data_IF_423025171755
#
_entry.id   IF_423025171755
#
_cell.length_a   1.000
_cell.length_b   1.000
_cell.length_c   1.000
_cell.angle_alpha   90.00
_cell.angle_beta   90.00
_cell.angle_gamma   90.00
#
_symmetry.space_group_name_H-M   'P 1'
#
loop_
_entity.id
_entity.type
_entity.pdbx_description
1 polymer ?
#
# COMPACT_ATOMS: atom_id res chain seq x y z
N UNK A 1 25.76 8.35 32.39
CA UNK A 1 24.73 9.84 32.46
C UNK A 1 25.03 10.41 32.18
N UNK A 2 23.71 10.95 31.60
CA UNK A 2 23.42 11.91 30.09
C UNK A 2 24.34 11.40 28.81
N UNK A 3 23.49 11.21 28.00
CA UNK A 3 22.60 12.29 26.56
C UNK A 3 21.51 12.16 26.06
N UNK A 4 19.93 12.59 26.91
CA UNK A 4 20.27 13.70 26.13
C UNK A 4 19.02 13.72 25.34
N UNK A 5 17.58 13.30 24.67
CA UNK A 5 16.90 13.75 24.38
C UNK A 5 16.98 14.72 23.59
N UNK A 6 17.60 14.61 22.09
CA UNK A 6 17.57 16.31 21.31
C UNK A 6 16.50 15.54 20.29
N UNK A 7 14.92 16.58 20.93
CA UNK A 7 14.29 16.39 19.91
C UNK A 7 14.59 18.19 19.39
N UNK A 8 15.22 17.39 17.85
CA UNK A 8 15.85 18.79 17.52
C UNK A 8 14.63 18.91 16.01
N UNK A 9 13.52 19.21 16.57
CA UNK A 9 12.40 19.87 15.36
C UNK A 9 12.93 20.96 14.72
N UNK A 10 13.52 20.28 13.41
CA UNK A 10 14.56 21.27 12.60
C UNK A 10 13.85 21.46 11.30
N UNK A 11 12.65 22.21 11.27
CA UNK A 11 12.12 22.50 9.95
C UNK A 11 13.05 23.39 9.20
N UNK A 12 13.58 22.26 8.09
CA UNK A 12 14.55 22.72 7.20
C UNK A 12 13.34 22.27 6.16
N UNK A 13 12.93 23.54 5.69
CA UNK A 13 12.00 23.81 4.08
C UNK A 13 13.13 23.70 3.20
N UNK A 14 13.84 22.41 2.52
CA UNK A 14 14.77 22.13 1.45
C UNK A 14 12.96 21.66 0.49
N UNK A 15 12.96 22.81 0.00
CA UNK A 15 12.50 22.71 -1.30
C UNK A 15 13.04 21.91 -2.55
N UNK A 16 13.17 20.33 -2.13
CA UNK A 16 14.45 20.05 -3.49
C UNK A 16 13.20 20.40 -5.04
N UNK A 17 13.27 20.52 -5.52
CA UNK A 17 12.81 20.15 -6.76
C UNK A 17 13.92 19.26 -7.80
N UNK A 18 13.86 18.01 -7.54
CA UNK A 18 14.61 16.94 -7.76
C UNK A 18 13.64 16.03 -9.26
N UNK A 19 13.73 16.78 -10.44
CA UNK A 19 12.85 15.68 -11.08
C UNK A 19 14.19 14.63 -11.50
N UNK A 20 13.42 13.33 -11.31
CA UNK A 20 13.82 12.25 -10.99
C UNK A 20 13.18 11.73 -12.33
N UNK A 21 14.07 11.64 -13.25
CA UNK A 21 14.02 10.83 -14.82
C UNK A 21 14.10 9.47 -14.58
N UNK A 22 13.03 8.85 -14.09
CA UNK A 22 12.95 6.99 -14.12
C UNK A 22 11.51 6.59 -14.59
N UNK A 23 11.45 6.95 -15.42
CA UNK A 23 10.62 6.09 -16.51
C UNK A 23 11.44 4.64 -16.83
N UNK A 24 11.11 3.52 -17.49
CA UNK A 24 10.24 2.89 -16.94
C UNK A 24 9.89 1.83 -16.45
N UNK A 25 8.79 2.24 -15.11
CA UNK A 25 8.60 0.70 -14.27
C UNK A 25 6.89 1.50 -13.66
N UNK A 26 6.13 1.86 -14.68
CA UNK A 26 5.18 2.03 -15.15
C UNK A 26 4.46 0.62 -15.99
N UNK A 27 5.36 -0.53 -15.34
CA UNK A 27 5.33 -1.90 -16.00
C UNK A 27 3.17 -2.17 -15.67
N UNK A 28 2.79 -1.06 -16.35
CA UNK A 28 1.41 -2.26 -16.10
C UNK A 28 0.48 -3.48 -15.37
N UNK A 29 0.78 -2.54 -14.22
CA UNK A 29 0.67 -4.01 -13.35
C UNK A 29 -0.84 -4.44 -13.33
N UNK A 30 -0.97 -5.14 -14.43
CA UNK A 30 -2.76 -5.47 -14.60
C UNK A 30 -3.96 -4.60 -13.80
N UNK A 31 -4.24 -3.27 -14.48
CA UNK A 31 -4.71 -2.28 -13.80
C UNK A 31 -5.93 -2.45 -13.94
N UNK A 32 -6.60 -3.76 -14.68
CA UNK A 32 -7.54 -3.51 -15.09
C UNK A 32 -8.39 -5.11 -14.49
N UNK A 33 -8.06 -5.70 -13.69
CA UNK A 33 -8.91 -7.19 -13.26
C UNK A 33 -8.94 -6.87 -11.97
N UNK A 34 -8.27 -6.10 -11.22
CA UNK A 34 -8.80 -6.22 -9.59
C UNK A 34 -9.38 -5.06 -9.05
N UNK A 35 -8.93 -3.77 -9.73
CA UNK A 35 -9.88 -2.62 -9.68
C UNK A 35 -11.08 -2.67 -9.97
N UNK A 36 -12.00 -3.88 -10.74
CA UNK A 36 -13.46 -4.40 -10.89
C UNK A 36 -13.95 -4.17 -9.55
N UNK A 37 -13.54 -5.02 -8.73
CA UNK A 37 -14.05 -5.68 -7.62
C UNK A 37 -13.49 -4.69 -6.50
N UNK A 38 -12.82 -4.13 -6.23
CA UNK A 38 -12.50 -3.26 -5.34
C UNK A 38 -14.23 -1.40 -5.54
N UNK A 39 -13.74 -1.50 -6.83
CA UNK A 39 -14.64 -0.12 -7.46
C UNK A 39 -16.30 -0.62 -7.57
N UNK A 40 -16.63 -1.67 -7.51
CA UNK A 40 -17.95 -2.27 -6.98
C UNK A 40 -18.36 -2.37 -5.82
N UNK A 41 -17.54 -2.94 -4.97
CA UNK A 41 -17.50 -2.71 -3.78
C UNK A 41 -17.57 -1.50 -2.50
N UNK A 42 -17.30 -0.14 -3.43
CA UNK A 42 -17.02 1.16 -2.93
C UNK A 42 -18.41 1.53 -3.55
N UNK A 43 -18.67 0.99 -4.40
CA UNK A 43 -20.42 2.04 -5.33
C UNK A 43 -21.20 1.41 -4.48
N UNK A 44 -21.00 -0.07 -4.17
CA UNK A 44 -22.15 -0.85 -3.19
C UNK A 44 -22.31 -0.41 -1.91
N UNK A 45 -21.40 0.37 -1.25
CA UNK A 45 -20.94 0.73 0.20
C UNK A 45 -21.84 2.07 0.24
N UNK A 46 -21.76 3.10 -1.02
CA UNK A 46 -22.34 4.37 -1.17
C UNK A 46 -21.50 5.33 -1.13
N UNK A 47 -20.17 4.82 -1.27
CA UNK A 47 -19.22 6.23 -1.17
C UNK A 47 -19.35 6.58 -2.60
N UNK A 48 -18.63 7.77 -2.98
CA UNK A 48 -18.34 8.96 -3.87
C UNK A 48 -17.41 9.19 -4.45
N UNK A 49 -17.26 9.48 -5.90
CA UNK A 49 -16.22 9.75 -6.66
C UNK A 49 -15.35 10.50 -5.49
N UNK A 50 -14.07 10.71 -4.93
CA UNK A 50 -13.30 11.78 -4.29
C UNK A 50 -13.62 11.40 -2.85
N UNK A 51 -14.31 10.09 -2.07
CA UNK A 51 -13.80 9.95 -1.18
C UNK A 51 -12.43 8.65 -1.08
N UNK A 52 -11.95 9.32 0.01
CA UNK A 52 -10.36 8.32 0.52
C UNK A 52 -10.76 7.05 1.53
N UNK A 53 -10.65 6.53 0.90
CA UNK A 53 -11.10 4.96 1.39
C UNK A 53 -9.64 4.10 2.00
N UNK A 54 -8.88 4.48 3.11
CA UNK A 54 -7.84 3.56 3.77
C UNK A 54 -7.75 2.45 3.90
N UNK A 55 -7.25 1.59 3.75
CA UNK A 55 -7.19 0.29 3.84
C UNK A 55 -5.71 -0.12 4.42
N UNK A 56 -5.70 -0.26 5.62
CA UNK A 56 -4.15 -0.17 5.98
C UNK A 56 -4.10 -1.83 6.07
N UNK A 57 -2.77 -2.41 5.49
CA UNK A 57 -2.37 -3.95 5.60
C UNK A 57 -0.39 -4.04 6.42
N UNK A 58 -0.71 -4.89 6.55
CA UNK A 58 0.44 -5.51 7.70
C UNK A 58 0.44 -7.09 7.46
N UNK A 59 1.82 -7.45 6.47
CA UNK A 59 1.88 -8.41 6.57
C UNK A 59 3.90 -8.93 6.49
N UNK A 60 4.25 -9.95 6.37
CA UNK A 60 4.99 -10.63 6.31
C UNK A 60 5.80 -11.24 5.06
N UNK A 61 6.88 -10.73 4.23
CA UNK A 61 7.58 -11.64 3.35
C UNK A 61 8.57 -12.61 4.05
N UNK A 62 8.40 -13.87 3.60
CA UNK A 62 9.29 -15.18 3.92
C UNK A 62 10.53 -15.13 3.23
N UNK A 63 11.60 -15.62 3.03
CA UNK A 63 12.47 -16.20 2.65
C UNK A 63 12.24 -16.64 0.93
N UNK A 64 11.13 -17.03 0.89
CA UNK A 64 10.62 -17.70 -0.24
C UNK A 64 10.15 -16.53 -1.45
N UNK A 65 10.08 -15.25 -0.89
CA UNK A 65 9.17 -14.20 -1.62
C UNK A 65 7.84 -14.52 -1.23
N UNK A 66 7.29 -15.48 -0.07
CA UNK A 66 5.82 -15.71 0.00
C UNK A 66 5.16 -14.17 1.06
N UNK A 67 4.00 -14.17 0.56
CA UNK A 67 3.20 -13.26 1.60
C UNK A 67 3.15 -14.30 2.72
N UNK A 68 3.00 -13.93 4.07
CA UNK A 68 2.54 -14.40 5.17
C UNK A 68 1.71 -13.49 6.74
N UNK A 69 0.95 -13.98 7.24
CA UNK A 69 0.69 -13.15 8.12
C UNK A 69 -0.26 -11.43 8.05
N UNK A 70 -0.84 -11.76 6.84
CA UNK A 70 -2.32 -10.99 6.56
C UNK A 70 -2.93 -10.43 7.29
N UNK A 71 -2.84 -8.98 7.72
CA UNK A 71 -3.97 -8.17 8.54
C UNK A 71 -4.02 -6.84 7.47
N UNK A 72 -5.39 -7.09 7.74
CA UNK A 72 -5.95 -5.80 7.20
C UNK A 72 -7.06 -4.91 7.97
N UNK A 73 -7.27 -3.77 7.72
CA UNK A 73 -7.86 -2.56 8.78
C UNK A 73 -8.42 -1.66 7.95
N UNK A 74 -9.67 -1.50 7.63
CA UNK A 74 -10.25 -0.75 7.11
C UNK A 74 -11.51 -0.06 7.25
N UNK A 75 -12.61 0.63 6.49
CA UNK A 75 -13.30 1.39 7.28
C UNK A 75 -14.54 0.25 6.96
N UNK A 76 -14.74 -0.97 6.48
CA UNK A 76 -15.43 -1.91 6.00
C UNK A 76 -15.04 -3.29 5.93
N UNK A 77 -15.41 -4.52 6.84
CA UNK A 77 -15.01 -5.84 6.72
C UNK A 77 -14.90 -6.15 5.35
N UNK A 78 -15.61 -5.79 4.17
CA UNK A 78 -15.61 -6.30 2.70
C UNK A 78 -14.27 -5.66 1.98
N UNK A 79 -14.04 -4.53 2.31
CA UNK A 79 -12.79 -4.02 1.73
C UNK A 79 -11.06 -4.42 2.42
N UNK A 80 -11.39 -4.86 3.90
CA UNK A 80 -10.52 -6.02 4.59
C UNK A 80 -9.84 -7.09 4.26
N UNK A 81 -11.60 -7.59 3.31
CA UNK A 81 -11.38 -9.15 2.83
C UNK A 81 -10.62 -8.92 1.28
N UNK A 82 -11.06 -8.12 0.66
CA UNK A 82 -10.57 -7.75 -0.65
C UNK A 82 -9.15 -7.41 -0.70
N UNK A 83 -8.70 -6.53 0.04
CA UNK A 83 -7.20 -6.46 -0.11
C UNK A 83 -6.17 -7.23 0.89
N UNK A 84 -7.15 -8.25 1.88
CA UNK A 84 -6.03 -9.73 2.05
C UNK A 84 -6.52 -10.62 1.03
N UNK A 85 -7.43 -10.56 -0.28
CA UNK A 85 -7.39 -11.21 -1.29
C UNK A 85 -6.75 -11.06 -2.60
N UNK A 86 -6.25 -9.73 -2.29
CA UNK A 86 -5.30 -9.01 -3.17
C UNK A 86 -3.91 -9.54 -3.12
N UNK A 87 -3.48 -9.64 -1.81
CA UNK A 87 -2.09 -9.80 -1.11
C UNK A 87 -1.60 -11.17 -1.36
N UNK A 88 -2.80 -11.96 -1.31
CA UNK A 88 -2.98 -13.85 -1.52
C UNK A 88 -3.03 -13.89 -2.69
N UNK A 89 -3.36 -13.10 -3.91
CA UNK A 89 -3.19 -13.44 -5.59
C UNK A 89 -1.96 -12.97 -5.88
N UNK A 90 -1.12 -11.99 -5.08
CA UNK A 90 0.17 -11.12 -5.57
C UNK A 90 1.27 -12.32 -5.98
N UNK A 91 1.52 -12.89 -7.37
CA UNK A 91 2.51 -13.41 -7.54
C UNK A 91 3.97 -13.00 -6.66
N UNK A 92 4.49 -14.33 -5.97
CA UNK A 92 5.87 -14.40 -5.42
C UNK A 92 6.79 -13.42 -6.30
N UNK A 93 7.06 -13.53 -7.48
CA UNK A 93 8.11 -12.58 -8.14
C UNK A 93 7.97 -11.00 -8.76
N UNK A 94 7.11 -10.74 -7.76
CA UNK A 94 6.89 -8.82 -7.36
C UNK A 94 7.28 -8.53 -6.19
N UNK A 95 7.79 -9.99 -5.21
CA UNK A 95 8.50 -9.21 -3.99
C UNK A 95 10.29 -9.34 -4.30
N UNK A 96 10.59 -8.66 -3.86
CA UNK A 96 12.20 -8.65 -3.70
C UNK A 96 12.86 -9.55 -2.82
N UNK A 97 13.49 -10.79 -3.40
CA UNK A 97 14.02 -11.75 -2.51
C UNK A 97 15.41 -10.80 -1.98
N UNK A 98 15.11 -10.79 -0.50
CA UNK A 98 16.44 -10.09 -0.09
C UNK A 98 17.42 -11.21 0.45
#
# INVERSE_FOLDING_TARGET
MKNLFALALVLIFFKTNAQVDKKPLQQKVSEKSESSNFDSIVKALGYKEGDELLVWTIFTINKDGKIINIKARGPHPILEKEAIRILENTPENCTRKL
#
